data_IF_721145733064
#
_entry.id   IF_721145733064
#
_cell.length_a   1.000
_cell.length_b   1.000
_cell.length_c   1.000
_cell.angle_alpha   90.00
_cell.angle_beta   90.00
_cell.angle_gamma   90.00
#
_symmetry.space_group_name_H-M   'P 1'
#
loop_
_entity.id
_entity.type
_entity.pdbx_description
1 polymer ?
#
# COMPACT_ATOMS: atom_id res chain seq x y z
N UNK A 1 26.05 -37.02 -10.88
CA UNK A 1 25.33 -37.26 -12.29
C UNK A 1 24.04 -35.95 -11.92
N UNK A 2 23.86 -35.03 -13.01
CA UNK A 2 22.94 -34.19 -12.55
C UNK A 2 21.35 -34.32 -12.39
N UNK A 3 20.85 -33.44 -11.79
CA UNK A 3 19.80 -33.54 -11.22
C UNK A 3 18.30 -33.59 -12.15
N UNK A 4 18.94 -33.11 -13.73
CA UNK A 4 17.98 -32.84 -14.43
C UNK A 4 18.10 -34.06 -15.29
N UNK A 5 19.28 -34.98 -15.60
CA UNK A 5 19.66 -35.81 -16.14
C UNK A 5 18.55 -37.00 -15.49
N UNK A 6 18.79 -37.10 -14.31
CA UNK A 6 17.60 -37.72 -13.12
C UNK A 6 15.94 -37.85 -13.42
N UNK A 7 15.68 -36.72 -13.53
CA UNK A 7 14.35 -36.10 -13.50
C UNK A 7 13.80 -36.99 -15.10
N UNK A 8 14.96 -36.35 -15.98
CA UNK A 8 14.72 -36.99 -17.37
C UNK A 8 14.80 -38.22 -17.81
N UNK A 9 15.38 -39.27 -17.06
CA UNK A 9 15.16 -40.86 -16.99
C UNK A 9 14.35 -41.21 -16.36
N UNK A 10 13.81 -40.56 -15.29
CA UNK A 10 12.26 -40.79 -14.36
C UNK A 10 10.92 -40.69 -15.17
N UNK A 11 10.77 -39.55 -15.88
CA UNK A 11 9.97 -38.84 -16.08
C UNK A 11 9.26 -38.34 -17.44
N UNK A 12 10.38 -38.19 -18.23
CA UNK A 12 10.51 -38.34 -19.49
C UNK A 12 11.15 -36.90 -20.10
N UNK A 13 10.25 -36.05 -21.07
CA UNK A 13 10.39 -34.89 -21.89
C UNK A 13 9.18 -34.56 -21.25
N UNK A 14 8.34 -34.56 -21.23
CA UNK A 14 6.61 -34.00 -20.24
C UNK A 14 6.80 -33.44 -18.89
N UNK A 15 8.22 -33.82 -18.14
CA UNK A 15 8.20 -33.76 -17.13
C UNK A 15 9.56 -32.27 -17.01
N UNK A 16 9.91 -32.27 -18.03
CA UNK A 16 10.83 -31.33 -18.73
C UNK A 16 10.73 -29.73 -18.94
N UNK A 17 9.28 -29.90 -18.82
CA UNK A 17 8.14 -28.64 -20.05
C UNK A 17 6.85 -28.15 -18.43
N UNK A 18 6.82 -29.06 -17.34
CA UNK A 18 6.48 -28.34 -16.11
C UNK A 18 7.54 -27.41 -16.11
N UNK A 19 7.67 -26.35 -16.44
CA UNK A 19 7.62 -25.39 -15.24
C UNK A 19 8.35 -25.17 -14.02
N UNK A 20 9.38 -24.77 -13.51
CA UNK A 20 9.67 -25.00 -11.87
C UNK A 20 8.57 -25.29 -10.83
N UNK A 21 8.82 -26.49 -9.87
CA UNK A 21 7.54 -26.54 -9.22
C UNK A 21 7.24 -25.27 -8.60
N UNK A 22 5.73 -25.13 -8.56
CA UNK A 22 5.03 -23.85 -7.64
C UNK A 22 5.91 -23.50 -6.52
N UNK A 23 6.51 -22.45 -6.28
CA UNK A 23 7.12 -22.01 -5.21
C UNK A 23 6.29 -21.26 -4.20
N UNK A 24 6.40 -21.91 -3.12
CA UNK A 24 4.90 -21.85 -1.93
C UNK A 24 4.92 -20.51 -2.23
N UNK A 25 3.80 -19.39 -2.17
CA UNK A 25 3.42 -18.32 -1.84
C UNK A 25 4.38 -17.89 -0.78
N UNK A 26 4.81 -16.67 -0.41
CA UNK A 26 5.49 -16.18 0.61
C UNK A 26 4.45 -15.62 1.23
N UNK A 27 4.39 -15.82 2.89
CA UNK A 27 3.61 -15.41 3.49
C UNK A 27 4.07 -14.10 3.55
N UNK A 28 2.49 -13.33 3.29
CA UNK A 28 2.34 -11.95 3.94
C UNK A 28 3.28 -11.53 5.30
N UNK A 29 4.04 -10.52 5.28
CA UNK A 29 4.66 -9.77 6.46
C UNK A 29 4.27 -9.04 7.65
N UNK A 30 2.97 -8.85 6.85
CA UNK A 30 1.80 -7.93 7.52
C UNK A 30 0.87 -8.25 7.50
N UNK A 31 0.24 -8.30 9.33
CA UNK A 31 -0.92 -8.92 9.45
C UNK A 31 -2.05 -8.50 8.78
N UNK A 32 -2.92 -9.13 8.60
CA UNK A 32 -4.65 -8.95 8.62
C UNK A 32 -4.87 -7.66 9.31
N UNK A 33 -5.32 -7.73 10.94
CA UNK A 33 -5.32 -6.71 11.22
C UNK A 33 -4.87 -5.33 11.06
N UNK A 34 -3.35 -5.18 10.92
CA UNK A 34 -2.64 -4.13 10.58
C UNK A 34 -3.35 -3.54 8.87
N UNK A 35 -3.27 -4.28 8.42
CA UNK A 35 -3.77 -4.39 6.85
C UNK A 35 -5.22 -3.70 6.80
N UNK A 36 -6.45 -3.80 7.36
CA UNK A 36 -7.06 -3.50 7.70
C UNK A 36 -7.62 -1.86 8.21
N UNK A 37 -6.82 -1.98 9.07
CA UNK A 37 -6.27 -0.60 10.15
C UNK A 37 -5.71 0.74 8.81
N UNK A 38 -4.95 0.31 8.38
CA UNK A 38 -3.80 0.88 7.45
C UNK A 38 -5.12 1.44 6.11
N UNK A 39 -5.65 0.38 5.42
CA UNK A 39 -6.82 0.43 4.49
C UNK A 39 -7.63 1.64 5.25
N UNK A 40 -8.24 1.25 6.09
CA UNK A 40 -9.32 1.87 7.01
C UNK A 40 -8.69 4.02 6.87
N UNK A 41 -7.65 3.98 7.74
CA UNK A 41 -6.91 5.53 7.86
C UNK A 41 -7.04 5.76 6.84
N UNK A 42 -5.87 5.22 5.63
CA UNK A 42 -6.04 5.88 4.42
C UNK A 42 -6.29 6.59 3.52
N UNK A 43 -8.22 5.73 4.01
CA UNK A 43 -9.38 6.39 2.71
C UNK A 43 -9.78 7.57 3.48
N UNK A 44 -9.41 8.20 5.11
CA UNK A 44 -9.98 8.88 6.01
C UNK A 44 -9.00 10.43 4.95
N UNK A 45 -9.81 11.23 4.54
CA UNK A 45 -9.64 12.44 3.78
C UNK A 45 -8.73 13.39 5.07
N UNK A 46 -9.70 13.48 6.36
CA UNK A 46 -9.04 13.90 7.27
C UNK A 46 -7.54 13.59 8.66
N UNK A 47 -8.40 11.85 8.38
CA UNK A 47 -7.03 11.66 9.76
C UNK A 47 -5.58 10.61 9.04
N UNK A 48 -5.36 10.61 7.79
CA UNK A 48 -4.42 10.27 6.55
C UNK A 48 -3.37 10.46 7.37
N UNK A 49 -1.91 9.22 6.72
CA UNK A 49 -0.74 9.71 7.41
C UNK A 49 -0.40 10.97 6.67
N UNK A 50 0.65 11.74 7.26
CA UNK A 50 2.02 12.34 6.69
C UNK A 50 2.75 12.41 6.27
N UNK A 51 3.38 11.36 6.51
CA UNK A 51 4.99 10.16 6.70
C UNK A 51 4.90 8.87 6.53
N UNK A 52 5.85 8.58 6.12
CA UNK A 52 5.55 6.61 6.27
C UNK A 52 6.22 6.69 7.62
N UNK A 53 6.92 7.46 8.00
CA UNK A 53 7.41 7.36 9.67
C UNK A 53 6.46 7.43 10.86
N UNK A 54 5.45 8.49 10.65
CA UNK A 54 4.29 8.64 11.34
C UNK A 54 3.60 7.20 11.47
N UNK A 55 3.60 6.37 10.22
CA UNK A 55 2.60 5.01 9.67
C UNK A 55 3.39 3.90 10.67
N UNK A 56 4.82 3.49 10.85
CA UNK A 56 5.58 3.27 11.56
C UNK A 56 4.76 2.92 13.06
N UNK A 57 5.15 4.49 13.87
CA UNK A 57 4.95 4.82 14.78
C UNK A 57 3.31 4.19 15.30
N UNK A 58 2.59 4.80 14.28
CA UNK A 58 0.65 4.53 14.63
C UNK A 58 0.99 3.00 14.65
N UNK A 59 1.32 2.10 13.47
CA UNK A 59 1.36 0.92 14.05
C UNK A 59 2.13 0.20 14.96
N UNK A 60 2.73 0.41 16.05
CA UNK A 60 3.58 0.63 17.17
C UNK A 60 2.66 0.96 18.20
N UNK A 61 2.14 2.13 18.13
CA UNK A 61 0.91 2.65 18.83
C UNK A 61 -0.70 1.75 19.17
N UNK A 62 -1.20 1.17 18.16
CA UNK A 62 -2.41 0.67 17.53
C UNK A 62 -2.53 -0.72 17.77
N UNK A 63 -0.89 -1.23 17.09
CA UNK A 63 -0.82 -2.99 17.41
C UNK A 63 0.08 -3.36 18.17
N UNK A 64 0.68 -2.61 18.96
CA UNK A 64 1.95 -3.43 19.11
C UNK A 64 2.91 -3.83 18.90
N UNK A 65 3.01 -3.72 17.63
CA UNK A 65 3.87 -4.61 16.42
C UNK A 65 4.63 -3.15 15.71
N UNK A 66 6.05 -3.72 15.97
CA UNK A 66 7.19 -3.03 15.19
C UNK A 66 7.67 -3.88 14.00
N UNK A 67 7.09 -2.73 13.07
CA UNK A 67 7.75 -3.06 11.32
C UNK A 67 8.79 -2.29 10.83
N UNK A 68 9.83 -2.66 10.56
CA UNK A 68 10.98 -2.16 9.81
C UNK A 68 10.31 -1.05 8.71
N UNK A 69 10.91 0.11 8.90
CA UNK A 69 10.24 0.98 7.75
C UNK A 69 9.88 0.91 6.36
N UNK A 70 11.29 0.15 5.79
CA UNK A 70 11.34 -0.17 4.36
C UNK A 70 10.21 -1.35 4.21
N UNK A 71 10.14 -2.48 4.98
CA UNK A 71 9.01 -3.24 5.17
C UNK A 71 7.11 -2.81 5.28
N UNK A 72 7.03 -1.48 5.90
CA UNK A 72 5.53 -1.24 6.07
C UNK A 72 5.69 -0.18 4.83
N UNK A 73 6.68 0.73 4.23
CA UNK A 73 6.76 1.75 2.65
C UNK A 73 6.75 0.70 1.62
N UNK A 74 7.03 -0.18 1.79
CA UNK A 74 7.08 -0.93 0.42
C UNK A 74 5.76 -1.92 0.10
N UNK A 75 5.40 -2.54 1.48
CA UNK A 75 3.98 -2.67 1.31
C UNK A 75 2.86 -1.83 1.19
N UNK A 76 3.19 -0.47 1.77
CA UNK A 76 2.00 0.22 1.68
C UNK A 76 1.70 0.65 -0.21
N UNK A 77 3.11 0.88 -0.55
CA UNK A 77 3.64 1.19 -1.98
C UNK A 77 2.32 -0.12 -2.88
N UNK A 78 3.01 -1.33 -2.76
CA UNK A 78 2.77 -2.98 -3.43
C UNK A 78 1.12 -2.70 -3.18
N UNK A 79 0.26 -2.49 -2.16
CA UNK A 79 -0.73 -2.98 -1.79
C UNK A 79 -1.99 -1.84 -2.08
N UNK A 80 -1.39 -0.99 -1.46
CA UNK A 80 -2.28 0.30 -1.34
C UNK A 80 -2.24 1.25 -2.74
N UNK A 81 -1.01 1.34 -3.16
CA UNK A 81 -0.96 2.18 -4.40
C UNK A 81 -0.21 3.49 -3.92
N UNK A 82 0.24 3.35 -2.65
CA UNK A 82 1.18 4.73 -1.86
C UNK A 82 1.34 5.50 -2.75
N UNK A 83 1.58 7.19 -3.05
CA UNK A 83 2.76 7.51 -3.91
C UNK A 83 3.08 8.66 -2.99
N UNK A 84 4.58 9.14 -3.33
CA UNK A 84 4.99 10.00 -2.74
C UNK A 84 3.96 11.64 -2.66
N UNK A 85 3.94 12.69 -1.74
CA UNK A 85 3.64 13.10 -1.54
C UNK A 85 3.36 14.24 -3.05
N UNK A 86 1.90 14.65 -3.48
CA UNK A 86 1.96 15.54 -4.21
C UNK A 86 1.29 16.59 -4.44
N UNK A 87 1.58 18.02 -4.59
CA UNK A 87 1.01 19.21 -4.27
C UNK A 87 -0.35 18.86 -4.99
N UNK A 88 -1.58 19.30 -4.06
CA UNK A 88 -3.17 19.04 -4.00
C UNK A 88 -3.58 20.27 -4.54
N UNK A 89 -4.58 20.38 -5.97
CA UNK A 89 -5.30 21.51 -6.16
C UNK A 89 -5.87 21.99 -5.06
N UNK A 90 -6.53 21.62 -4.00
CA UNK A 90 -7.30 21.90 -2.43
C UNK A 90 -6.66 21.54 -1.49
N UNK A 91 -6.55 22.44 -0.53
CA UNK A 91 -6.08 21.89 0.88
C UNK A 91 -6.99 21.40 1.34
N UNK A 92 -7.11 20.69 2.75
CA UNK A 92 -8.38 20.16 3.52
C UNK A 92 -8.90 21.29 4.27
N UNK A 93 -8.05 21.92 4.97
CA UNK A 93 -8.34 23.16 5.77
C UNK A 93 -9.49 23.93 5.34
N UNK A 94 -9.61 24.10 4.08
CA UNK A 94 -10.32 25.57 3.47
C UNK A 94 -11.51 25.88 4.08
N UNK A 95 -12.04 26.86 4.47
CA UNK A 95 -13.23 26.95 4.73
C UNK A 95 -14.34 26.58 4.11
N UNK A 96 -15.04 26.37 4.01
CA UNK A 96 -16.49 25.94 2.99
C UNK A 96 -17.14 27.22 2.82
N UNK A 97 -17.37 28.13 4.14
CA UNK A 97 -18.21 29.10 4.08
C UNK A 97 -17.28 30.41 3.09
N UNK A 98 -15.83 30.50 3.38
CA UNK A 98 -15.09 31.16 2.59
C UNK A 98 -15.00 31.00 0.67
N UNK A 99 -15.35 29.95 0.26
CA UNK A 99 -15.41 29.01 -0.88
C UNK A 99 -16.70 29.79 -1.09
N UNK A 100 -17.95 29.46 -0.91
CA UNK A 100 -19.30 30.04 -1.30
C UNK A 100 -19.35 31.44 -1.31
N UNK A 101 -19.11 32.29 -0.57
CA UNK A 101 -19.07 33.72 -0.55
C UNK A 101 -18.06 34.23 -1.84
N UNK A 102 -17.14 33.99 -2.06
CA UNK A 102 -15.64 33.92 -3.84
C UNK A 102 -17.02 33.97 -4.54
N UNK A 103 -17.64 32.66 -4.97
CA UNK A 103 -18.19 32.77 -5.72
C UNK A 103 -19.99 33.01 -5.63
N UNK A 104 -19.99 33.73 -5.00
CA UNK A 104 -21.29 34.86 -4.80
C UNK A 104 -20.75 36.74 -5.58
N UNK A 105 -19.60 36.73 -4.80
CA UNK A 105 -18.91 38.07 -5.66
C UNK A 105 -18.50 37.62 -6.74
N UNK A 106 -18.47 37.02 -7.24
CA UNK A 106 -17.77 37.06 -9.02
C UNK A 106 -19.39 37.01 -9.96
N UNK A 107 -20.46 36.48 -9.37
CA UNK A 107 -21.70 36.68 -10.41
C UNK A 107 -22.48 37.76 -10.32
N UNK A 108 -21.80 38.37 -9.09
CA UNK A 108 -22.63 39.61 -9.59
C UNK A 108 -22.08 41.03 -9.37
N UNK A 109 -20.94 41.14 -10.32
CA UNK A 109 -20.50 41.82 -11.21
C UNK A 109 -20.78 41.92 -12.69
N UNK A 110 -21.74 41.13 -13.05
CA UNK A 110 -22.34 41.46 -14.51
C UNK A 110 -23.65 42.23 -14.53
#
# INVERSE_FOLDING_TARGET
>A
MELWLKTYKQEGIEAMLIGSKPRKAKKRKITKAVHTGLSKRLNDSYQGFESYVQTVNWVIEQYGISYPYNTLREYMIDVFGCKIKQPRKSHIKKDPEAQADFLKLTKSNF
#
